data_IF_996285691232
#
_entry.id   IF_996285691232
#
_cell.length_a   1.000
_cell.length_b   1.000
_cell.length_c   1.000
_cell.angle_alpha   90.00
_cell.angle_beta   90.00
_cell.angle_gamma   90.00
#
_symmetry.space_group_name_H-M   'P 1'
#
loop_
_entity.id
_entity.type
_entity.pdbx_description
1 polymer ?
#
# COMPACT_ATOMS: atom_id res chain seq x y z
N UNK A 1 6.54 36.95 -3.07
CA UNK A 1 6.87 37.77 -3.66
C UNK A 1 8.37 37.85 -3.99
N UNK A 2 8.92 37.80 -5.05
CA UNK A 2 10.30 37.67 -5.56
C UNK A 2 11.01 36.37 -5.54
N UNK A 3 11.58 35.28 -6.26
CA UNK A 3 12.23 35.37 -7.39
C UNK A 3 11.80 34.27 -8.22
N UNK A 4 10.91 34.00 -9.13
CA UNK A 4 10.62 32.67 -9.87
C UNK A 4 10.79 33.47 -11.75
N UNK A 5 12.06 34.40 -11.70
CA UNK A 5 12.33 34.78 -12.73
C UNK A 5 13.63 34.49 -13.08
N UNK A 6 13.15 33.21 -14.57
CA UNK A 6 13.99 32.81 -15.58
C UNK A 6 14.20 31.78 -15.61
N UNK A 7 13.23 30.87 -16.04
CA UNK A 7 12.67 29.95 -16.60
C UNK A 7 12.71 29.69 -17.91
N UNK A 8 13.54 29.29 -19.01
CA UNK A 8 13.31 29.71 -19.96
C UNK A 8 12.27 28.76 -20.87
N UNK A 9 11.55 28.56 -21.65
CA UNK A 9 10.30 27.67 -22.02
C UNK A 9 11.11 26.88 -23.12
N UNK A 10 10.80 25.32 -22.75
CA UNK A 10 11.11 24.29 -23.44
C UNK A 10 10.09 24.30 -24.58
N UNK A 11 11.15 24.67 -25.92
CA UNK A 11 10.67 25.02 -26.59
C UNK A 11 10.52 23.23 -27.54
N UNK A 12 9.30 22.89 -28.16
CA UNK A 12 9.60 21.62 -28.39
C UNK A 12 10.43 20.82 -29.57
N UNK A 13 11.83 21.92 -29.77
CA UNK A 13 12.66 21.34 -31.12
C UNK A 13 14.26 21.33 -29.86
N UNK A 14 14.54 21.09 -28.55
CA UNK A 14 15.64 20.99 -28.42
C UNK A 14 16.07 19.07 -28.39
N UNK A 15 17.45 19.50 -29.26
CA UNK A 15 17.80 18.09 -29.66
C UNK A 15 18.68 17.79 -27.86
N UNK A 16 19.19 16.70 -28.65
CA UNK A 16 19.65 15.62 -27.20
C UNK A 16 21.37 15.76 -26.55
N UNK A 17 21.53 17.53 -26.91
CA UNK A 17 22.63 17.74 -26.19
C UNK A 17 22.67 18.25 -25.17
N UNK A 18 21.64 18.99 -24.69
CA UNK A 18 21.39 19.85 -22.90
C UNK A 18 20.99 18.83 -22.14
N UNK A 19 20.59 18.20 -21.71
CA UNK A 19 20.51 17.03 -20.63
C UNK A 19 21.86 16.65 -19.39
N UNK A 20 23.37 16.73 -19.97
CA UNK A 20 24.34 16.31 -19.46
C UNK A 20 24.47 17.27 -17.93
N UNK A 21 24.47 19.07 -18.61
CA UNK A 21 25.03 19.99 -17.95
C UNK A 21 23.52 19.99 -16.60
N UNK A 22 22.47 20.25 -16.54
CA UNK A 22 21.62 19.76 -15.46
C UNK A 22 21.77 19.26 -14.43
N UNK A 23 22.04 18.04 -14.81
CA UNK A 23 22.55 17.03 -13.65
C UNK A 23 23.68 17.23 -13.02
N UNK A 24 25.06 17.89 -13.38
CA UNK A 24 26.03 18.01 -12.93
C UNK A 24 25.98 19.51 -12.17
N UNK A 25 25.19 20.09 -12.49
CA UNK A 25 24.99 21.47 -11.44
C UNK A 25 24.17 21.07 -10.31
N UNK A 26 22.92 20.05 -10.20
CA UNK A 26 22.39 20.14 -9.39
C UNK A 26 22.87 18.62 -8.12
N UNK A 27 24.17 17.85 -9.12
CA UNK A 27 24.87 17.15 -7.91
C UNK A 27 25.54 18.12 -7.46
N UNK A 28 26.35 19.11 -7.86
CA UNK A 28 27.18 20.02 -6.91
C UNK A 28 26.51 21.32 -6.04
N UNK A 29 25.06 21.33 -6.07
CA UNK A 29 24.71 22.28 -4.96
C UNK A 29 24.21 21.25 -4.40
N UNK A 30 23.46 20.25 -4.33
CA UNK A 30 23.02 18.95 -3.09
C UNK A 30 24.35 18.89 -2.33
N UNK A 31 25.49 18.66 -2.73
CA UNK A 31 26.54 18.14 -2.03
C UNK A 31 27.68 19.47 -1.52
N UNK A 32 26.87 20.64 -1.73
CA UNK A 32 27.92 21.66 -1.35
C UNK A 32 27.02 21.98 0.29
N UNK A 33 25.76 21.27 0.83
CA UNK A 33 25.23 21.83 1.90
C UNK A 33 24.80 20.84 2.88
N UNK A 34 25.50 20.04 2.58
CA UNK A 34 25.91 19.01 4.10
C UNK A 34 27.69 19.31 4.76
N UNK A 35 27.90 20.80 5.37
CA UNK A 35 28.46 20.93 6.67
C UNK A 35 28.48 20.26 7.60
N UNK A 36 28.90 19.17 8.13
CA UNK A 36 28.26 18.38 9.72
C UNK A 36 28.74 19.52 10.22
N UNK A 37 27.93 19.98 11.49
CA UNK A 37 27.80 20.66 12.35
C UNK A 37 27.65 20.08 13.64
N UNK A 38 28.17 19.11 14.12
CA UNK A 38 28.66 18.86 15.68
C UNK A 38 29.26 17.82 16.44
N UNK A 39 29.70 17.65 17.36
CA UNK A 39 30.90 16.98 17.44
C UNK A 39 30.77 15.70 18.21
N UNK A 40 29.49 14.79 17.62
CA UNK A 40 29.05 13.98 18.17
C UNK A 40 28.41 12.59 17.40
N UNK A 41 28.82 12.87 16.26
CA UNK A 41 29.64 12.00 15.13
C UNK A 41 30.86 11.02 15.15
N UNK A 42 31.49 12.17 15.21
CA UNK A 42 32.81 11.37 15.01
C UNK A 42 33.04 9.97 16.14
N UNK A 43 32.38 9.68 17.30
CA UNK A 43 32.73 8.83 17.98
C UNK A 43 32.06 7.29 17.78
N UNK A 44 31.14 7.64 16.50
CA UNK A 44 30.43 7.06 15.97
C UNK A 44 31.12 5.57 15.12
N UNK A 45 32.24 6.01 14.59
CA UNK A 45 32.86 5.36 13.54
C UNK A 45 34.57 5.30 14.08
N UNK A 46 34.64 4.77 15.39
CA UNK A 46 35.63 4.23 16.17
C UNK A 46 35.83 2.79 16.30
N UNK A 47 34.51 2.38 16.66
CA UNK A 47 33.91 1.27 17.39
C UNK A 47 34.46 -0.39 16.16
N UNK A 48 34.70 0.16 15.05
CA UNK A 48 35.08 -1.16 14.00
C UNK A 48 36.46 -0.75 13.48
N UNK A 49 37.33 -0.47 14.03
CA UNK A 49 38.79 -1.35 13.88
C UNK A 49 39.43 -0.53 13.19
N UNK A 50 39.88 0.77 12.45
CA UNK A 50 40.59 1.29 11.65
C UNK A 50 41.58 1.72 12.34
N UNK A 51 42.74 1.63 11.98
CA UNK A 51 44.47 2.25 12.69
C UNK A 51 44.65 3.45 11.53
N UNK A 52 44.82 4.65 12.02
CA UNK A 52 46.15 5.48 11.54
C UNK A 52 45.15 6.32 9.98
N UNK A 53 45.13 7.26 9.70
CA UNK A 53 45.11 8.26 8.99
C UNK A 53 46.81 9.24 8.71
N UNK A 54 47.39 8.60 7.05
CA UNK A 54 48.22 9.53 6.58
C UNK A 54 48.05 9.25 5.30
N UNK A 55 48.30 10.14 4.53
CA UNK A 55 48.70 10.85 3.10
C UNK A 55 47.50 10.61 2.28
N UNK A 56 46.08 10.94 2.06
CA UNK A 56 45.19 11.22 1.33
C UNK A 56 44.40 9.77 0.61
N UNK A 57 45.04 8.74 0.40
CA UNK A 57 44.40 7.73 -0.46
C UNK A 57 43.57 6.33 0.97
N UNK A 58 42.65 6.02 0.77
CA UNK A 58 42.09 4.94 0.91
C UNK A 58 42.64 3.56 0.65
N UNK A 59 43.43 2.67 0.37
CA UNK A 59 44.02 1.35 -0.23
C UNK A 59 43.17 -0.05 0.24
N UNK A 60 41.99 -0.24 -0.17
CA UNK A 60 41.09 -1.27 0.03
C UNK A 60 41.84 -2.55 -0.62
N UNK A 61 42.02 -3.37 0.21
CA UNK A 61 42.48 -4.10 -0.56
C UNK A 61 40.80 -5.33 -1.04
N UNK A 62 40.28 -5.11 -2.33
CA UNK A 62 39.83 -6.69 -2.60
C UNK A 62 40.45 -7.46 -3.26
N UNK A 63 39.71 -8.42 -2.03
CA UNK A 63 40.36 -10.13 -3.05
C UNK A 63 39.01 -10.06 -4.62
N UNK A 64 39.87 -9.77 -5.38
CA UNK A 64 39.26 -10.44 -6.40
C UNK A 64 37.82 -9.80 -6.70
N UNK A 65 37.60 -8.61 -7.94
CA UNK A 65 36.91 -8.57 -8.67
C UNK A 65 37.14 -7.90 -10.27
N UNK A 66 37.74 -7.78 -11.42
CA UNK A 66 38.39 -7.18 -12.08
C UNK A 66 37.08 -6.17 -13.25
N UNK A 67 37.25 -4.84 -12.51
CA UNK A 67 36.80 -3.61 -13.69
C UNK A 67 37.05 -4.10 -14.88
N UNK A 68 35.88 -3.83 -15.86
CA UNK A 68 35.98 -3.45 -17.42
C UNK A 68 35.35 -2.32 -17.45
N UNK A 69 36.39 -1.74 -18.16
CA UNK A 69 35.74 0.31 -18.67
C UNK A 69 34.83 0.03 -19.27
N UNK A 70 33.78 0.45 -19.28
CA UNK A 70 33.03 1.02 -20.01
C UNK A 70 33.20 2.06 -21.07
N UNK A 71 33.33 2.57 -22.29
CA UNK A 71 33.77 3.62 -23.05
C UNK A 71 32.07 3.67 -23.36
N UNK A 72 32.40 5.07 -23.18
CA UNK A 72 31.03 6.10 -24.17
C UNK A 72 30.79 6.16 -25.36
N UNK A 73 31.66 5.21 -26.20
CA UNK A 73 31.58 4.73 -27.43
C UNK A 73 30.95 2.95 -27.27
N UNK A 74 30.90 2.54 -26.35
CA UNK A 74 30.04 1.34 -26.44
C UNK A 74 28.33 1.65 -25.73
N UNK A 75 28.11 2.72 -25.23
CA UNK A 75 26.38 2.92 -25.27
C UNK A 75 26.36 3.62 -26.48
N UNK A 76 26.78 4.50 -26.95
CA UNK A 76 26.01 4.97 -28.12
C UNK A 76 26.13 3.92 -29.59
N UNK A 77 26.64 2.64 -29.57
CA UNK A 77 26.50 1.81 -31.11
C UNK A 77 25.65 1.17 -30.34
N UNK A 78 25.00 0.88 -28.95
CA UNK A 78 23.37 -0.01 -28.81
C UNK A 78 22.35 0.60 -28.90
N UNK A 79 22.34 2.07 -28.94
CA UNK A 79 21.08 2.78 -29.03
C UNK A 79 20.61 2.82 -30.21
N UNK A 80 22.03 2.86 -31.73
CA UNK A 80 21.42 2.48 -33.10
C UNK A 80 21.11 1.26 -33.58
N UNK A 81 20.84 0.76 -33.12
CA UNK A 81 20.47 -0.93 -33.66
C UNK A 81 18.79 -1.10 -33.14
N UNK A 82 18.37 0.12 -32.65
CA UNK A 82 16.80 -0.85 -31.78
C UNK A 82 15.76 -0.48 -33.06
N UNK A 83 16.03 0.70 -34.63
CA UNK A 83 14.83 1.13 -35.28
C UNK A 83 14.64 -0.07 -36.35
N UNK A 84 14.87 -1.13 -36.38
CA UNK A 84 14.41 -1.96 -37.68
C UNK A 84 14.63 -3.82 -37.50
N UNK A 85 13.80 -4.44 -37.11
CA UNK A 85 13.39 -5.67 -37.38
C UNK A 85 14.17 -6.43 -36.26
N UNK A 86 12.64 -7.53 -36.46
CA UNK A 86 12.97 -9.08 -34.98
C UNK A 86 14.06 -9.49 -35.89
N UNK A 87 14.93 -10.55 -34.63
CA UNK A 87 15.56 -11.34 -35.02
C UNK A 87 17.06 -11.41 -35.09
N UNK A 88 17.56 -11.83 -33.52
CA UNK A 88 18.81 -12.60 -33.18
C UNK A 88 19.93 -12.22 -33.79
N UNK A 89 21.65 -12.04 -33.25
CA UNK A 89 22.32 -12.54 -32.75
C UNK A 89 23.05 -12.17 -31.53
N UNK A 90 22.63 -13.86 -30.17
CA UNK A 90 23.54 -13.34 -28.93
C UNK A 90 24.83 -13.28 -29.21
N UNK A 91 25.39 -12.84 -28.67
CA UNK A 91 27.33 -12.73 -28.71
C UNK A 91 27.95 -11.12 -27.78
N UNK A 92 27.79 -11.33 -26.00
CA UNK A 92 28.88 -10.45 -25.50
C UNK A 92 28.33 -9.49 -25.00
N UNK A 93 27.11 -9.32 -24.79
CA UNK A 93 26.83 -8.08 -24.01
C UNK A 93 26.10 -8.63 -22.25
N UNK A 94 26.31 -8.37 -20.88
CA UNK A 94 25.76 -8.91 -20.00
C UNK A 94 24.48 -8.17 -20.41
N UNK A 95 23.36 -9.62 -19.99
CA UNK A 95 22.05 -9.22 -19.65
C UNK A 95 21.80 -7.93 -18.87
N UNK A 96 21.11 -7.25 -19.70
CA UNK A 96 20.33 -5.94 -19.15
C UNK A 96 19.22 -6.67 -19.64
N UNK A 97 18.64 -6.70 -18.42
CA UNK A 97 17.27 -7.83 -18.68
C UNK A 97 16.38 -6.61 -18.62
N UNK A 98 15.87 -5.84 -19.56
CA UNK A 98 14.44 -4.80 -19.66
C UNK A 98 13.19 -5.63 -18.47
N UNK A 99 13.50 -4.88 -17.34
CA UNK A 99 12.57 -5.43 -16.09
C UNK A 99 10.55 -5.25 -16.75
N UNK A 100 10.84 -6.00 -17.98
CA UNK A 100 9.29 -6.19 -17.50
C UNK A 100 9.16 -7.77 -17.42
N UNK A 101 8.54 -7.73 -16.37
CA UNK A 101 7.42 -8.83 -15.60
C UNK A 101 7.27 -9.45 -16.75
N UNK A 102 7.94 -10.97 -16.96
CA UNK A 102 7.28 -11.99 -18.24
C UNK A 102 5.67 -12.28 -17.16
N UNK A 103 4.45 -12.11 -17.27
CA UNK A 103 3.32 -12.22 -16.55
C UNK A 103 3.44 -13.33 -15.87
N UNK A 104 3.71 -12.58 -14.02
CA UNK A 104 3.67 -13.53 -13.23
C UNK A 104 2.34 -14.62 -12.60
N UNK A 105 2.37 -15.38 -11.99
CA UNK A 105 0.94 -16.21 -11.23
C UNK A 105 0.54 -15.27 -10.91
N UNK A 106 0.96 -13.94 -10.16
CA UNK A 106 0.19 -13.17 -9.51
C UNK A 106 -0.39 -11.93 -10.27
N UNK A 107 -0.55 -12.17 -11.44
CA UNK A 107 -1.68 -11.76 -12.55
C UNK A 107 -2.63 -11.99 -13.10
N UNK A 108 -3.07 -13.94 -13.44
CA UNK A 108 -3.83 -14.14 -13.36
C UNK A 108 -5.10 -14.25 -12.00
N UNK A 109 -6.07 -14.02 -12.68
CA UNK A 109 -7.43 -13.69 -12.26
C UNK A 109 -8.33 -14.36 -12.40
N UNK A 110 -9.35 -15.26 -11.20
CA UNK A 110 -9.40 -14.92 -9.61
C UNK A 110 -7.97 -15.51 -9.17
N UNK A 111 -7.14 -15.25 -8.03
CA UNK A 111 -6.43 -16.41 -7.36
C UNK A 111 -7.32 -17.38 -6.93
N UNK A 112 -6.56 -18.61 -6.96
CA UNK A 112 -7.18 -19.57 -5.89
C UNK A 112 -7.93 -19.78 -4.54
N UNK A 113 -8.80 -19.75 -4.26
CA UNK A 113 -9.78 -20.05 -3.01
C UNK A 113 -9.93 -21.18 -2.67
N UNK A 114 -9.89 -21.62 -1.41
CA UNK A 114 -10.47 -23.07 -1.03
C UNK A 114 -11.40 -21.97 0.36
N UNK A 115 -12.50 -22.62 0.52
CA UNK A 115 -13.36 -22.20 2.30
C UNK A 115 -12.72 -22.19 3.00
N UNK A 116 -12.85 -21.12 4.29
CA UNK A 116 -12.43 -20.78 5.24
C UNK A 116 -13.22 -20.83 6.35
N UNK A 117 -12.87 -21.59 7.34
CA UNK A 117 -13.97 -21.16 8.34
C UNK A 117 -13.58 -19.65 8.87
N UNK A 118 -14.97 -19.22 8.97
CA UNK A 118 -15.34 -18.03 9.89
C UNK A 118 -14.52 -17.43 10.90
N UNK A 119 -14.82 -18.81 11.91
CA UNK A 119 -14.28 -18.16 13.28
C UNK A 119 -12.77 -18.63 13.36
N UNK A 120 -12.43 -19.20 13.19
CA UNK A 120 -10.41 -19.85 12.75
C UNK A 120 -10.41 -18.58 12.54
N UNK A 121 -10.74 -17.93 10.75
CA UNK A 121 -10.13 -16.82 10.68
C UNK A 121 -10.22 -15.72 11.79
N UNK A 122 -11.57 -15.83 12.48
CA UNK A 122 -11.53 -14.09 13.54
C UNK A 122 -10.43 -14.45 14.49
N UNK A 123 -9.97 -15.77 15.29
CA UNK A 123 -9.39 -15.68 16.32
C UNK A 123 -8.11 -15.40 15.80
N UNK A 124 -7.59 -16.11 14.66
CA UNK A 124 -6.11 -15.46 13.72
C UNK A 124 -5.81 -14.15 13.79
N UNK A 125 -7.19 -13.30 13.26
CA UNK A 125 -7.28 -12.17 12.94
C UNK A 125 -7.15 -11.47 14.35
N UNK A 126 -7.49 -11.59 15.63
CA UNK A 126 -7.56 -11.11 16.71
C UNK A 126 -6.15 -11.26 17.53
N UNK A 127 -5.83 -12.09 17.01
CA UNK A 127 -4.45 -12.59 17.58
C UNK A 127 -3.36 -11.82 16.72
N UNK A 128 -3.20 -12.07 15.57
CA UNK A 128 -2.34 -11.30 14.41
C UNK A 128 -2.77 -9.53 14.91
N UNK A 129 -3.89 -9.08 15.64
CA UNK A 129 -3.75 -7.67 15.49
C UNK A 129 -3.04 -6.89 16.23
N UNK A 130 -2.37 -7.77 17.29
CA UNK A 130 -1.87 -7.31 18.42
C UNK A 130 -0.06 -7.35 17.61
N UNK A 131 0.33 -7.68 16.46
CA UNK A 131 1.28 -7.77 15.78
C UNK A 131 1.42 -7.09 14.54
N UNK A 132 -0.11 -6.55 13.93
CA UNK A 132 0.24 -6.19 12.67
C UNK A 132 -1.10 -5.22 12.46
N UNK A 133 -1.89 -5.15 13.57
CA UNK A 133 -2.83 -3.92 13.51
C UNK A 133 -3.72 -4.53 12.56
N UNK A 134 -5.00 -4.02 12.10
CA UNK A 134 -6.29 -3.37 11.90
C UNK A 134 -6.02 -4.33 10.19
N UNK A 135 -5.51 -3.68 9.42
CA UNK A 135 -4.94 -4.14 8.07
C UNK A 135 -4.15 -4.88 7.42
N UNK A 136 -3.53 -4.95 8.43
CA UNK A 136 -2.49 -6.09 8.18
C UNK A 136 -2.85 -8.08 8.94
N UNK A 137 -3.47 -7.39 10.00
CA UNK A 137 -4.47 -8.71 10.58
C UNK A 137 -5.44 -9.35 9.81
N UNK A 138 -6.57 -8.73 8.80
CA UNK A 138 -7.17 -9.37 8.11
C UNK A 138 -6.72 -9.62 6.86
N UNK A 139 -5.20 -9.11 6.25
CA UNK A 139 -4.78 -10.01 5.52
C UNK A 139 -4.29 -11.07 5.76
N UNK A 140 -3.25 -11.07 7.01
CA UNK A 140 -2.71 -11.98 7.64
C UNK A 140 -3.35 -13.69 8.04
N UNK A 141 -4.72 -13.16 8.48
CA UNK A 141 -5.78 -14.36 9.00
C UNK A 141 -6.10 -14.99 7.80
N UNK A 142 -6.16 -14.80 6.60
CA UNK A 142 -6.47 -15.00 5.33
C UNK A 142 -5.54 -15.58 4.49
N UNK A 143 -5.03 -15.15 4.25
CA UNK A 143 -3.64 -15.25 3.61
C UNK A 143 -2.93 -16.45 4.30
N UNK A 144 -2.74 -16.41 5.85
CA UNK A 144 -2.01 -17.48 5.66
C UNK A 144 -2.11 -18.81 6.06
N UNK A 145 -3.90 -18.90 6.19
CA UNK A 145 -4.75 -20.03 5.83
C UNK A 145 -4.54 -20.64 4.45
N UNK A 146 -4.71 -19.84 3.53
CA UNK A 146 -4.82 -20.35 2.50
C UNK A 146 -3.50 -20.25 1.51
N UNK A 147 -2.18 -19.82 1.88
CA UNK A 147 -1.02 -20.03 1.86
C UNK A 147 -0.60 -22.09 2.75
N UNK A 148 -1.14 -21.88 3.72
CA UNK A 148 -1.25 -23.25 4.49
C UNK A 148 -1.43 -24.53 3.24
N UNK A 149 -2.94 -23.89 2.34
CA UNK A 149 -4.18 -24.55 1.80
C UNK A 149 -3.50 -25.03 0.31
N UNK A 150 -3.25 -23.87 -0.21
CA UNK A 150 -2.83 -24.13 -1.77
C UNK A 150 -1.62 -23.28 -2.16
N UNK A 151 -0.91 -23.08 -1.19
CA UNK A 151 0.68 -22.42 -1.62
C UNK A 151 0.53 -21.23 -2.17
N UNK A 152 1.28 -20.73 -3.39
CA UNK A 152 1.85 -20.00 -3.76
C UNK A 152 0.14 -19.34 -4.65
N UNK A 153 -0.16 -18.00 -4.69
CA UNK A 153 0.22 -17.10 -4.44
C UNK A 153 0.49 -16.45 -2.95
N UNK A 154 -0.11 -17.55 -1.97
CA UNK A 154 -0.47 -16.91 -0.76
C UNK A 154 0.75 -16.90 0.12
N UNK A 155 1.67 -17.78 -0.01
CA UNK A 155 2.77 -18.24 0.71
C UNK A 155 4.12 -17.30 0.36
N UNK A 156 3.80 -16.64 -0.67
CA UNK A 156 5.29 -15.60 -0.66
C UNK A 156 4.08 -13.86 -0.79
N UNK A 157 3.44 -14.42 0.09
CA UNK A 157 2.49 -12.42 0.02
C UNK A 157 3.09 -11.26 1.45
N UNK A 158 3.47 -10.57 0.56
CA UNK A 158 4.50 -9.31 1.88
C UNK A 158 3.08 -9.34 2.57
N UNK A 159 2.59 -9.78 3.40
CA UNK A 159 1.28 -9.59 4.44
C UNK A 159 1.90 -8.44 5.42
N UNK A 160 3.16 -8.40 5.97
CA UNK A 160 3.88 -7.43 7.15
C UNK A 160 4.11 -6.11 6.52
N UNK A 161 4.09 -5.96 5.45
CA UNK A 161 4.35 -4.62 4.71
C UNK A 161 2.95 -3.54 4.24
N UNK A 162 1.79 -4.55 4.96
CA UNK A 162 0.44 -3.59 5.34
C UNK A 162 0.24 -3.37 6.36
N UNK A 163 1.37 -3.13 7.35
CA UNK A 163 0.78 -2.72 8.93
C UNK A 163 0.87 -1.60 8.91
N UNK A 164 1.17 -0.70 8.24
CA UNK A 164 0.73 1.09 7.90
C UNK A 164 -0.70 1.08 7.97
N UNK A 165 -1.40 0.37 7.50
CA UNK A 165 -3.20 -0.08 7.29
C UNK A 165 -3.57 0.64 8.93
N UNK A 166 -2.25 1.12 9.76
CA UNK A 166 -3.43 0.76 11.54
C UNK A 166 -3.19 2.22 11.19
N UNK A 167 -4.51 2.22 12.85
CA UNK A 167 -4.67 3.78 13.12
C UNK A 167 -5.44 4.41 12.15
N UNK A 168 -5.64 3.64 10.95
CA UNK A 168 -6.39 4.27 9.54
C UNK A 168 -5.60 4.73 8.66
N UNK A 169 -4.52 4.69 8.77
CA UNK A 169 -3.45 4.49 7.69
C UNK A 169 -2.38 5.29 8.35
N UNK A 170 -1.89 4.69 9.39
CA UNK A 170 -0.65 5.64 10.18
C UNK A 170 -1.13 6.48 11.25
N UNK A 171 -2.22 5.91 11.94
CA UNK A 171 -2.68 6.95 12.99
C UNK A 171 -3.45 7.88 12.70
N UNK A 172 -3.46 8.73 11.18
CA UNK A 172 -4.62 9.63 10.86
C UNK A 172 -6.14 9.69 10.23
N UNK A 173 -6.31 8.61 11.66
CA UNK A 173 -7.79 7.99 11.75
C UNK A 173 -8.99 7.89 10.08
N UNK A 174 -8.34 7.76 9.04
CA UNK A 174 -9.01 8.01 8.06
C UNK A 174 -9.99 6.66 7.56
N UNK A 175 -9.81 6.23 6.67
CA UNK A 175 -10.54 4.26 6.76
C UNK A 175 -10.14 3.37 7.64
N UNK A 176 -11.19 2.39 7.94
CA UNK A 176 -10.79 2.25 9.27
C UNK A 176 -9.71 0.62 8.56
N UNK A 177 -8.21 0.48 9.06
CA UNK A 177 -7.65 -0.29 8.40
C UNK A 177 -8.00 -1.87 8.11
N UNK A 178 -8.91 -2.47 9.28
CA UNK A 178 -9.92 -3.73 8.91
C UNK A 178 -10.69 -3.79 7.63
N UNK A 179 -11.47 -2.41 7.31
CA UNK A 179 -11.80 -1.95 6.23
C UNK A 179 -11.51 -2.36 4.91
N UNK A 180 -9.93 -1.47 4.97
CA UNK A 180 -8.70 -1.50 3.94
C UNK A 180 -8.10 -2.89 3.52
N UNK A 181 -8.14 -3.58 4.85
CA UNK A 181 -7.61 -4.93 4.64
C UNK A 181 -8.46 -6.09 3.87
N UNK A 182 -9.98 -5.37 4.54
CA UNK A 182 -10.89 -6.73 3.58
C UNK A 182 -11.00 -6.27 2.38
N UNK A 183 -10.86 -4.87 1.62
CA UNK A 183 -10.89 -4.61 -0.07
C UNK A 183 -9.43 -5.15 -0.51
N UNK A 184 -8.24 -4.97 0.22
CA UNK A 184 -7.26 -5.17 -0.62
C UNK A 184 -7.65 -7.55 -0.66
N UNK A 185 -7.74 -7.83 0.20
CA UNK A 185 -7.99 -9.65 0.46
C UNK A 185 -9.60 -9.68 -0.77
N UNK A 186 -10.26 -9.23 -0.95
CA UNK A 186 -11.17 -9.63 -1.97
C UNK A 186 -10.90 -8.65 -2.90
N UNK A 187 -9.95 -7.89 -3.38
CA UNK A 187 -9.68 -7.64 -4.74
C UNK A 187 -8.26 -8.45 -5.07
N UNK A 188 -7.82 -9.19 -4.33
CA UNK A 188 -6.43 -9.97 -4.66
C UNK A 188 -7.27 -11.36 -4.86
N UNK A 189 -8.56 -11.96 -4.30
CA UNK A 189 -8.87 -12.88 -4.42
C UNK A 189 -9.28 -12.55 -5.82
N UNK A 190 -10.47 -12.83 -5.87
CA UNK A 190 -11.47 -12.38 -6.84
C UNK A 190 -10.83 -11.44 -8.20
N UNK A 191 -10.23 -10.44 -7.77
CA UNK A 191 -9.33 -9.52 -8.79
C UNK A 191 -9.60 -8.27 -8.76
N UNK A 192 -9.45 -7.51 -9.36
CA UNK A 192 -9.74 -5.63 -9.76
C UNK A 192 -10.70 -6.26 -10.87
N UNK A 193 -11.30 -5.00 -10.74
CA UNK A 193 -12.40 -4.86 -11.80
C UNK A 193 -11.93 -4.42 -13.39
N UNK A 194 -11.07 -4.19 -13.60
CA UNK A 194 -10.31 -4.22 -14.84
C UNK A 194 -9.82 -5.39 -15.69
N UNK A 195 -9.70 -6.47 -14.44
CA UNK A 195 -9.12 -7.86 -14.94
C UNK A 195 -9.76 -8.61 -15.95
N UNK A 196 -11.06 -8.05 -16.33
CA UNK A 196 -12.49 -8.60 -16.81
C UNK A 196 -13.46 -9.88 -16.32
N UNK A 197 -14.23 -10.58 -17.02
CA UNK A 197 -15.07 -11.11 -16.75
C UNK A 197 -14.70 -12.48 -15.44
N UNK A 198 -15.30 -12.64 -14.75
CA UNK A 198 -15.16 -12.76 -12.86
C UNK A 198 -14.89 -12.09 -12.06
N UNK A 199 -14.05 -11.32 -12.48
CA UNK A 199 -13.59 -10.31 -11.20
C UNK A 199 -14.50 -9.18 -11.17
N UNK A 200 -15.82 -9.00 -11.18
CA UNK A 200 -16.61 -8.31 -10.66
C UNK A 200 -17.08 -8.36 -9.14
N UNK A 201 -16.88 -8.63 -8.60
CA UNK A 201 -17.39 -9.03 -7.37
C UNK A 201 -16.39 -8.72 -5.84
N UNK A 202 -15.39 -8.38 -6.79
CA UNK A 202 -13.58 -8.12 -5.34
C UNK A 202 -14.36 -6.96 -4.93
N UNK A 203 -14.24 -5.95 -5.90
CA UNK A 203 -14.49 -4.18 -5.05
C UNK A 203 -16.62 -4.37 -4.98
N UNK A 204 -16.82 -5.41 -5.09
CA UNK A 204 -18.58 -5.40 -4.33
C UNK A 204 -18.62 -5.68 -3.01
N UNK A 205 -17.94 -6.89 -2.94
CA UNK A 205 -17.20 -7.40 -1.24
C UNK A 205 -16.97 -6.19 -0.89
N UNK A 206 -16.08 -5.91 -1.06
CA UNK A 206 -14.77 -4.55 -0.48
C UNK A 206 -16.17 -3.51 -0.37
N UNK A 207 -16.89 -3.03 -0.97
CA UNK A 207 -17.84 -2.33 -0.84
C UNK A 207 -18.43 -2.70 0.29
N UNK A 208 -19.10 -3.40 0.21
CA UNK A 208 -20.50 -4.06 1.05
C UNK A 208 -20.05 -4.38 2.40
N UNK A 209 -18.75 -5.01 2.97
CA UNK A 209 -17.88 -5.03 4.02
C UNK A 209 -17.71 -3.55 4.75
N UNK A 210 -17.56 -2.18 3.82
CA UNK A 210 -17.34 -0.78 4.73
C UNK A 210 -19.11 -0.64 4.81
N UNK A 211 -20.15 -0.75 4.34
CA UNK A 211 -21.36 -1.00 4.45
C UNK A 211 -21.89 -1.15 5.70
N UNK A 212 -21.67 -2.80 5.47
CA UNK A 212 -21.71 -3.97 7.33
C UNK A 212 -21.11 -3.17 8.25
N UNK A 213 -19.99 -3.09 8.28
CA UNK A 213 -19.13 -2.27 9.48
C UNK A 213 -19.68 -1.02 9.78
N UNK A 214 -20.28 -0.04 9.21
CA UNK A 214 -20.63 1.53 9.35
C UNK A 214 -22.42 0.71 9.54
N UNK A 215 -22.84 0.01 9.49
CA UNK A 215 -24.08 -0.36 9.98
C UNK A 215 -24.27 -0.88 11.23
N UNK A 216 -23.35 -2.43 11.26
CA UNK A 216 -23.74 -3.35 12.32
C UNK A 216 -23.10 -2.43 13.88
N UNK A 217 -23.55 -3.05 14.91
CA UNK A 217 -22.91 -2.86 16.06
C UNK A 217 -21.88 -3.68 16.37
N UNK A 218 -20.70 -3.35 15.98
CA UNK A 218 -19.25 -3.90 16.84
C UNK A 218 -18.50 -3.66 17.66
N UNK A 219 -18.11 -4.29 18.76
CA UNK A 219 -17.36 -6.12 17.39
C UNK A 219 -18.32 -6.81 17.67
N UNK A 220 -18.97 -7.74 16.55
CA UNK A 220 -19.68 -8.91 16.53
C UNK A 220 -19.25 -9.58 17.04
N UNK A 221 -17.81 -10.18 16.46
CA UNK A 221 -17.49 -11.45 16.92
C UNK A 221 -16.56 -11.21 18.12
N UNK A 222 -16.78 -12.10 19.29
CA UNK A 222 -15.82 -12.24 20.48
C UNK A 222 -14.84 -13.54 20.58
N UNK A 223 -13.85 -13.12 20.73
CA UNK A 223 -12.45 -14.04 20.82
C UNK A 223 -12.87 -15.10 21.75
N UNK A 224 -12.41 -16.22 21.71
CA UNK A 224 -12.48 -17.09 23.03
C UNK A 224 -12.04 -17.07 23.88
N UNK A 225 -10.61 -16.42 23.88
CA UNK A 225 -9.50 -15.79 25.28
C UNK A 225 -9.13 -15.11 24.86
N UNK A 226 -10.42 -13.31 24.88
CA UNK A 226 -9.56 -12.01 24.62
C UNK A 226 -8.39 -11.56 26.20
N UNK A 227 -7.83 -11.45 25.49
CA UNK A 227 -6.77 -10.29 26.72
C UNK A 227 -7.56 -9.65 27.64
N UNK A 228 -8.59 -8.91 27.03
CA UNK A 228 -9.38 -8.31 28.24
C UNK A 228 -10.61 -8.22 28.66
N UNK A 229 -10.74 -9.26 29.72
CA UNK A 229 -12.10 -9.70 30.37
C UNK A 229 -13.12 -8.85 30.23
N UNK A 230 -12.91 -7.33 30.39
CA UNK A 230 -14.07 -6.11 30.78
C UNK A 230 -14.84 -6.46 29.71
N UNK A 231 -16.25 -6.29 29.85
CA UNK A 231 -17.25 -6.33 28.55
C UNK A 231 -16.99 -4.79 27.26
N UNK A 232 -16.68 -5.38 26.01
CA UNK A 232 -16.55 -4.24 25.54
C UNK A 232 -17.88 -3.86 25.25
N UNK A 233 -18.16 -2.90 25.09
CA UNK A 233 -19.32 -2.18 24.53
C UNK A 233 -19.73 -2.17 23.01
N UNK A 234 -20.55 -2.59 22.63
CA UNK A 234 -21.02 -2.74 21.42
C UNK A 234 -21.58 -1.28 20.47
N UNK A 235 -21.23 -0.63 19.44
CA UNK A 235 -21.54 0.76 18.95
C UNK A 235 -21.39 0.76 17.59
N UNK A 236 -22.44 1.07 16.98
CA UNK A 236 -22.93 1.20 15.32
C UNK A 236 -22.21 2.97 15.05
N UNK A 237 -21.34 2.80 13.84
CA UNK A 237 -20.23 3.78 13.75
C UNK A 237 -21.28 4.34 12.91
N UNK A 238 -21.68 4.27 11.83
CA UNK A 238 -22.64 4.42 10.61
C UNK A 238 -21.55 5.70 9.25
N UNK A 239 -19.76 5.15 9.67
CA UNK A 239 -19.05 5.74 8.97
C UNK A 239 -18.00 4.16 8.65
N UNK A 240 -17.64 4.32 7.86
CA UNK A 240 -16.05 3.31 7.33
C UNK A 240 -14.84 3.91 7.59
N UNK A 241 -15.02 5.51 8.42
CA UNK A 241 -13.70 6.11 8.93
C UNK A 241 -13.17 5.24 10.48
N UNK A 242 -11.95 5.30 11.06
CA UNK A 242 -11.28 5.04 11.94
C UNK A 242 -11.67 5.82 13.22
N UNK A 243 -11.86 7.42 12.80
CA UNK A 243 -11.59 8.19 13.71
C UNK A 243 -13.44 8.47 14.20
N UNK A 244 -14.48 8.51 13.42
CA UNK A 244 -15.99 8.50 13.58
C UNK A 244 -16.23 7.02 14.80
N UNK A 245 -15.41 5.67 13.88
CA UNK A 245 -16.02 4.11 14.64
C UNK A 245 -15.53 4.72 16.13
N UNK A 246 -14.14 4.91 16.48
CA UNK A 246 -13.37 5.11 17.33
C UNK A 246 -13.61 5.96 18.62
N UNK A 247 -13.89 7.03 18.13
CA UNK A 247 -14.58 8.75 18.39
C UNK A 247 -16.19 8.31 19.51
N UNK A 248 -16.54 7.15 17.92
CA UNK A 248 -18.37 6.99 19.34
C UNK A 248 -18.07 5.79 20.10
N UNK A 249 -17.51 4.85 20.14
CA UNK A 249 -16.82 3.94 20.88
C UNK A 249 -16.90 4.77 22.52
N UNK A 250 -15.10 5.34 22.45
CA UNK A 250 -14.53 6.02 23.42
C UNK A 250 -15.72 6.92 24.16
N UNK A 251 -16.73 7.87 23.61
CA UNK A 251 -18.47 8.24 24.01
C UNK A 251 -19.01 7.69 24.87
N UNK A 252 -19.41 6.69 24.11
CA UNK A 252 -20.17 5.57 24.73
C UNK A 252 -19.56 4.67 25.85
N UNK A 253 -18.56 3.83 25.72
CA UNK A 253 -17.43 3.14 26.71
C UNK A 253 -16.86 4.46 27.93
N UNK A 254 -16.75 5.70 27.91
CA UNK A 254 -15.70 5.81 28.61
C UNK A 254 -14.96 6.06 28.76
N UNK A 255 -13.71 4.76 27.64
CA UNK A 255 -12.24 4.71 27.82
C UNK A 255 -11.66 5.55 27.26
N UNK A 256 -10.63 6.16 27.45
CA UNK A 256 -10.04 6.83 26.71
C UNK A 256 -8.57 6.12 25.12
N UNK A 257 -8.38 6.63 24.07
CA UNK A 257 -7.49 6.56 23.22
C UNK A 257 -6.73 5.27 23.54
N UNK A 258 -5.67 5.78 24.46
CA UNK A 258 -4.58 5.46 24.95
C UNK A 258 -4.85 3.59 25.66
N UNK A 259 -6.50 2.78 26.05
CA UNK A 259 -6.88 2.19 27.10
C UNK A 259 -6.44 0.83 26.45
N UNK A 260 -6.37 -0.14 27.17
CA UNK A 260 -6.09 -1.80 26.77
C UNK A 260 -7.79 -1.80 26.37
N UNK A 261 -8.75 -1.57 26.70
CA UNK A 261 -10.02 -2.15 26.15
C UNK A 261 -10.35 -1.52 24.76
N UNK A 262 -9.79 0.06 24.75
CA UNK A 262 -9.90 0.27 23.12
C UNK A 262 -8.55 -0.43 22.29
N UNK A 263 -7.51 -0.88 22.97
CA UNK A 263 -6.98 -1.67 21.99
C UNK A 263 -7.34 -2.93 21.56
N UNK A 264 -7.95 -3.73 22.62
CA UNK A 264 -8.48 -4.85 22.39
C UNK A 264 -10.17 -4.65 21.60
N UNK A 265 -10.78 -3.32 21.41
CA UNK A 265 -11.99 -3.37 20.83
C UNK A 265 -11.71 -3.23 19.21
N UNK A 266 -10.36 -2.56 18.74
CA UNK A 266 -9.70 -2.85 17.53
C UNK A 266 -9.60 -3.93 17.20
N UNK A 267 -9.18 -4.98 18.21
CA UNK A 267 -8.61 -6.32 17.73
C UNK A 267 -10.16 -7.10 17.26
N UNK A 268 -10.62 -6.80 18.58
CA UNK A 268 -12.15 -7.64 18.60
C UNK A 268 -13.05 -7.25 17.06
N UNK A 269 -12.69 -5.90 16.36
CA UNK A 269 -13.34 -5.65 15.48
C UNK A 269 -13.08 -5.90 13.95
N UNK A 270 -11.46 -6.06 14.27
CA UNK A 270 -10.84 -6.39 13.05
C UNK A 270 -11.28 -8.06 12.54
N UNK A 271 -11.47 -8.72 14.28
CA UNK A 271 -11.62 -10.16 14.00
C UNK A 271 -12.90 -10.11 12.70
N UNK A 272 -14.11 -9.50 13.55
CA UNK A 272 -15.60 -9.27 13.06
C UNK A 272 -15.48 -8.92 11.61
N UNK A 273 -14.49 -7.93 11.01
CA UNK A 273 -14.18 -8.04 9.95
C UNK A 273 -13.91 -9.31 8.81
N UNK A 274 -12.88 -9.74 9.58
CA UNK A 274 -12.43 -10.96 9.05
C UNK A 274 -13.13 -12.36 9.19
N UNK A 275 -14.23 -12.55 10.35
CA UNK A 275 -15.11 -13.21 10.78
C UNK A 275 -16.15 -13.27 8.95
N UNK A 276 -17.19 -11.67 8.87
CA UNK A 276 -17.69 -11.26 7.88
C UNK A 276 -17.42 -11.41 6.00
N UNK A 277 -15.87 -11.17 6.28
CA UNK A 277 -15.33 -11.56 5.03
C UNK A 277 -15.35 -12.64 4.39
N UNK A 278 -14.79 -13.78 5.54
CA UNK A 278 -14.50 -15.45 4.88
C UNK A 278 -16.34 -15.45 4.40
N UNK A 279 -17.25 -15.33 5.18
CA UNK A 279 -18.82 -15.51 4.93
C UNK A 279 -18.91 -15.20 3.20
N UNK A 280 -18.42 -14.15 3.22
CA UNK A 280 -18.82 -13.29 1.93
C UNK A 280 -17.99 -14.16 0.58
N UNK A 281 -16.97 -14.31 1.09
CA UNK A 281 -15.81 -14.87 0.02
C UNK A 281 -16.60 -16.32 -0.01
N UNK A 282 -16.99 -17.05 0.68
CA UNK A 282 -17.43 -18.62 1.29
C UNK A 282 -18.65 -18.73 0.05
N UNK A 283 -19.41 -17.85 -0.01
CA UNK A 283 -20.66 -17.95 -0.23
C UNK A 283 -20.20 -17.13 -1.85
N UNK A 284 -19.44 -16.25 -2.25
CA UNK A 284 -19.22 -16.33 -3.61
C UNK A 284 -18.68 -16.94 -4.37
N UNK A 285 -17.69 -18.20 -2.87
CA UNK A 285 -17.24 -19.31 -3.52
C UNK A 285 -18.35 -20.10 -4.31
N UNK A 286 -19.61 -20.20 -3.45
CA UNK A 286 -20.20 -21.35 -3.73
C UNK A 286 -21.29 -20.78 -4.74
N UNK A 287 -21.11 -19.59 -5.36
CA UNK A 287 -22.11 -18.90 -6.36
C UNK A 287 -23.68 -18.43 -5.61
N UNK A 288 -23.45 -18.05 -4.23
CA UNK A 288 -24.34 -17.41 -3.62
C UNK A 288 -24.30 -16.28 -2.93
N UNK A 289 -23.53 -15.36 -3.37
CA UNK A 289 -22.54 -14.34 -3.09
C UNK A 289 -24.14 -13.26 -3.79
N UNK A 290 -24.97 -13.06 -2.93
CA UNK A 290 -26.26 -11.75 -3.15
C UNK A 290 -25.24 -10.30 -2.83
N UNK A 291 -25.43 -9.40 -3.97
CA UNK A 291 -24.83 -8.14 -3.48
C UNK A 291 -25.90 -7.10 -2.77
N UNK A 292 -25.92 -6.93 -1.57
CA UNK A 292 -26.50 -5.86 -0.77
C UNK A 292 -26.11 -4.38 -0.84
N UNK A 293 -25.09 -3.99 -1.40
CA UNK A 293 -24.92 -2.59 -1.93
C UNK A 293 -25.73 -2.21 -2.95
N UNK A 294 -26.87 -1.67 -3.33
CA UNK A 294 -27.13 -0.41 -3.93
C UNK A 294 -26.24 0.46 -3.50
N UNK A 295 -25.33 0.60 -4.51
CA UNK A 295 -24.50 2.05 -4.21
C UNK A 295 -25.79 2.69 -4.94
N UNK A 296 -26.54 3.59 -3.92
CA UNK A 296 -27.07 4.98 -4.14
C UNK A 296 -25.90 6.08 -4.33
N UNK A 297 -26.18 7.20 -5.47
CA UNK A 297 -25.60 7.83 -5.39
C UNK A 297 -25.27 8.75 -4.29
N UNK A 298 -23.86 9.16 -3.20
CA UNK A 298 -23.83 9.40 -2.48
C UNK A 298 -24.57 11.19 -2.03
N UNK A 299 -25.09 11.58 -3.18
CA UNK A 299 -26.33 12.50 -3.39
C UNK A 299 -27.17 12.71 -2.54
N UNK A 300 -27.47 11.26 -2.89
CA UNK A 300 -29.30 11.04 -1.81
C UNK A 300 -29.32 11.44 -0.59
N UNK A 301 -28.15 11.39 0.18
CA UNK A 301 -27.80 11.47 1.03
C UNK A 301 -27.09 12.68 1.58
N UNK A 302 -27.38 13.45 0.62
CA UNK A 302 -26.76 14.43 1.09
C UNK A 302 -25.27 15.07 0.80
N UNK A 303 -24.37 13.96 0.86
CA UNK A 303 -22.70 14.14 1.32
C UNK A 303 -22.21 13.67 0.51
N UNK A 304 -20.97 14.94 -0.08
CA UNK A 304 -20.34 14.97 -1.27
C UNK A 304 -19.50 13.87 -1.09
N UNK A 305 -19.07 13.24 -2.63
CA UNK A 305 -18.48 12.15 -2.80
C UNK A 305 -18.37 12.24 -4.79
N UNK A 306 -17.39 11.12 -5.27
CA UNK A 306 -16.58 11.23 -6.08
C UNK A 306 -17.91 11.70 -7.62
N UNK A 307 -19.02 10.80 -7.30
CA UNK A 307 -20.62 11.02 -8.06
C UNK A 307 -21.26 12.12 -7.87
N UNK A 308 -21.43 13.22 -7.32
CA UNK A 308 -21.61 14.59 -6.08
C UNK A 308 -20.72 15.15 -6.40
N UNK A 309 -19.64 15.23 -6.90
CA UNK A 309 -19.38 16.65 -6.94
C UNK A 309 -19.75 18.07 -7.19
N UNK A 310 -20.85 18.13 -7.95
CA UNK A 310 -21.79 18.87 -8.58
C UNK A 310 -22.34 19.60 -7.12
N UNK A 311 -22.74 18.91 -6.39
CA UNK A 311 -23.37 19.24 -5.13
C UNK A 311 -22.92 20.34 -4.40
N UNK A 312 -21.35 20.28 -4.39
CA UNK A 312 -20.35 21.42 -3.64
C UNK A 312 -19.66 22.45 -4.99
N UNK A 313 -19.60 21.90 -6.08
CA UNK A 313 -19.12 22.16 -7.37
C UNK A 313 -19.73 22.53 -9.05
N UNK A 314 -20.77 23.25 -8.09
CA UNK A 314 -21.63 23.56 -9.43
C UNK A 314 -20.83 24.83 -10.14
N UNK A 315 -21.54 26.05 -9.82
CA UNK A 315 -21.19 27.26 -10.46
C UNK A 315 -20.20 27.88 -9.84
N UNK A 316 -19.48 27.55 -9.00
CA UNK A 316 -18.80 28.15 -8.33
C UNK A 316 -17.10 27.22 -8.55
N UNK A 317 -16.92 26.39 -9.70
CA UNK A 317 -15.58 25.82 -10.29
C UNK A 317 -14.94 26.31 -10.85
N UNK A 318 -13.58 27.25 -10.68
CA UNK A 318 -12.55 28.15 -11.00
C UNK A 318 -13.08 27.71 -12.26
N UNK A 319 -12.60 28.15 -13.87
CA UNK A 319 -12.81 27.80 -14.82
C UNK A 319 -11.01 27.48 -15.09
N UNK A 320 -11.09 25.70 -15.38
CA UNK A 320 -10.04 25.68 -15.90
C UNK A 320 -8.43 26.31 -16.11
N UNK A 321 -7.59 26.78 -15.71
CA UNK A 321 -6.55 27.73 -16.17
C UNK A 321 -5.92 27.04 -17.58
N UNK A 322 -6.28 28.39 -18.53
CA UNK A 322 -5.87 28.64 -19.65
C UNK A 322 -4.01 27.96 -19.82
N UNK A 323 -3.44 27.46 -20.61
CA UNK A 323 -2.34 27.22 -20.63
C UNK A 323 -1.63 29.06 -20.96
N UNK A 324 -0.43 29.50 -20.12
CA UNK A 324 -0.41 30.75 -20.35
C UNK A 324 0.43 30.92 -21.99
N UNK A 325 -0.35 31.91 -22.72
CA UNK A 325 0.22 31.75 -23.99
C UNK A 325 1.96 32.18 -23.89
#
# INVERSE_FOLDING_TARGET
MLFLHNIPPVSRDSTLETIPKIVTEWSRLFFSRFRATSGTERDLFKAHGAKTFQGGHFTVKQNGLSHSHVSRRGLLKGAGTLAFGAATIAAGFGSLSAAFAKGGVNEKWPWPYEKLDPGKTAEIAYNEWYRVFCGGAVISSIFSQLGEKIGEPYKSFPIDAFVFLEGGIVGWGTVCGSNAGANIVSNVIIGPRIAGPGSEKGAVIGANIMKWYSETPLPYYTPKEPRIKTAIAKTTSDSPLCHVSVGKWMKASGFPIGSAERKDRCARVTASVAYKLVEDLNAWKDGKYEAKAEWGPVANFGITAQQNCTGCHGSGIPTAPMPAK
#
